data_IF_044800204814
#
_entry.id   IF_044800204814
#
_cell.length_a   1.000
_cell.length_b   1.000
_cell.length_c   1.000
_cell.angle_alpha   90.00
_cell.angle_beta   90.00
_cell.angle_gamma   90.00
#
_symmetry.space_group_name_H-M   'P 1'
#
loop_
_entity.id
_entity.type
_entity.pdbx_description
1 polymer ?
#
# COMPACT_ATOMS: atom_id res chain seq x y z
N UNK A 1 -8.32 -21.95 1.80
CA UNK A 1 -7.87 -21.38 1.59
C UNK A 1 -6.63 -21.19 0.98
N UNK A 2 -7.06 -20.54 -0.39
CA UNK A 2 -5.18 -20.87 -0.80
C UNK A 2 -4.45 -19.43 -0.59
N UNK A 3 -3.01 -19.82 -0.52
CA UNK A 3 -2.24 -18.97 -0.56
C UNK A 3 -1.60 -18.69 -1.18
N UNK A 4 -1.26 -17.77 -1.92
CA UNK A 4 -1.16 -17.09 -2.96
C UNK A 4 -0.34 -15.67 -2.74
N UNK A 5 0.63 -15.65 -3.85
CA UNK A 5 1.93 -14.95 -3.63
C UNK A 5 1.27 -13.24 -4.49
N UNK A 6 1.40 -12.62 -3.80
CA UNK A 6 1.27 -11.02 -4.45
C UNK A 6 2.44 -10.56 -5.68
N UNK A 7 2.90 -11.39 -6.24
CA UNK A 7 4.41 -10.25 -7.54
C UNK A 7 3.68 -11.74 -8.50
N UNK A 8 3.78 -13.38 -7.93
CA UNK A 8 3.48 -13.61 -9.14
C UNK A 8 2.14 -14.70 -9.44
N UNK A 9 1.80 -14.39 -8.22
CA UNK A 9 0.12 -14.79 -8.54
C UNK A 9 -0.07 -16.70 -8.19
N UNK A 10 0.82 -17.51 -8.33
CA UNK A 10 1.11 -18.82 -7.86
C UNK A 10 0.54 -19.35 -6.47
N UNK A 11 0.08 -20.19 -6.51
CA UNK A 11 -0.33 -20.98 -5.02
C UNK A 11 1.20 -21.05 -4.48
N UNK A 12 1.07 -21.22 -3.02
CA UNK A 12 2.20 -21.49 -2.40
C UNK A 12 1.94 -22.77 -1.79
N UNK A 13 2.77 -23.97 -2.09
CA UNK A 13 2.41 -24.94 -1.74
C UNK A 13 3.66 -25.83 -0.97
N UNK A 14 4.90 -24.48 -0.48
CA UNK A 14 6.00 -25.00 -0.10
C UNK A 14 6.41 -24.46 1.38
N UNK A 15 7.51 -24.62 2.31
CA UNK A 15 7.62 -23.97 3.28
C UNK A 15 8.68 -22.69 3.09
N UNK A 16 8.44 -21.52 3.36
CA UNK A 16 9.39 -20.23 2.57
C UNK A 16 8.99 -19.47 2.29
N UNK A 17 7.93 -18.70 3.31
CA UNK A 17 7.00 -17.25 2.21
C UNK A 17 6.94 -16.70 3.63
N UNK A 18 6.62 -15.29 2.97
CA UNK A 18 6.87 -13.91 3.85
C UNK A 18 5.18 -13.74 3.92
N UNK A 19 4.08 -13.75 4.95
CA UNK A 19 2.91 -13.66 5.35
C UNK A 19 3.16 -11.62 4.70
N UNK A 20 2.22 -11.48 4.20
CA UNK A 20 1.50 -10.27 3.68
C UNK A 20 0.43 -9.88 5.14
N UNK A 21 1.20 -8.40 5.59
CA UNK A 21 0.31 -7.50 6.64
C UNK A 21 -1.19 -7.47 6.16
N UNK A 22 -2.39 -7.63 6.70
CA UNK A 22 -4.01 -7.31 6.53
C UNK A 22 -3.54 -6.10 7.20
N UNK A 23 -3.49 -4.57 6.11
CA UNK A 23 -3.46 -3.22 6.41
C UNK A 23 -5.00 -2.64 6.76
N UNK A 24 -5.66 -1.53 6.20
CA UNK A 24 -6.97 -0.91 6.25
C UNK A 24 -7.01 -1.09 4.81
N UNK A 25 -6.11 -0.86 4.22
CA UNK A 25 -6.01 -0.68 2.44
C UNK A 25 -7.13 -1.92 1.74
N UNK A 26 -5.84 -3.39 2.41
CA UNK A 26 -6.44 -4.66 1.92
C UNK A 26 -8.16 -4.63 2.28
N UNK A 27 -8.04 -4.63 3.66
CA UNK A 27 -9.57 -4.86 4.28
C UNK A 27 -10.39 -3.90 3.12
N UNK A 28 -10.40 -2.48 3.29
CA UNK A 28 -11.28 -2.19 2.48
C UNK A 28 -11.28 -2.54 0.43
N UNK A 29 -10.28 -2.65 0.35
CA UNK A 29 -10.36 -3.48 -1.26
C UNK A 29 -11.14 -4.63 -0.93
N UNK A 30 -10.94 -5.74 0.17
CA UNK A 30 -11.93 -6.99 0.28
C UNK A 30 -13.22 -6.64 0.26
N UNK A 31 -13.43 -5.18 1.38
CA UNK A 31 -14.94 -5.49 0.99
C UNK A 31 -15.83 -4.68 -0.25
N UNK A 32 -14.76 -3.70 -0.94
CA UNK A 32 -15.26 -3.44 -2.18
C UNK A 32 -15.24 -4.40 -3.35
N UNK A 33 -14.62 -5.66 -3.40
CA UNK A 33 -14.14 -6.66 -4.18
C UNK A 33 -15.60 -7.63 -3.50
N UNK A 34 -16.41 -7.46 -2.32
CA UNK A 34 -17.32 -8.73 -1.92
C UNK A 34 -18.41 -8.03 -2.19
N UNK A 35 -18.47 -6.63 -2.30
CA UNK A 35 -19.69 -5.49 -2.91
C UNK A 35 -20.00 -5.77 -4.00
N UNK A 36 -18.80 -6.09 -4.92
CA UNK A 36 -18.86 -7.04 -6.44
C UNK A 36 -19.41 -8.20 -6.69
N UNK A 37 -19.26 -8.94 -5.75
CA UNK A 37 -19.44 -10.49 -5.54
C UNK A 37 -17.88 -11.21 -6.53
N UNK A 38 -16.73 -10.42 -6.33
CA UNK A 38 -15.84 -10.86 -7.55
C UNK A 38 -14.46 -11.07 -6.28
N UNK A 39 -14.90 -11.16 -4.74
CA UNK A 39 -13.65 -11.51 -3.90
C UNK A 39 -13.41 -13.28 -3.57
N UNK A 40 -12.26 -13.04 -4.04
CA UNK A 40 -11.71 -14.67 -3.42
C UNK A 40 -10.74 -14.42 -2.07
N UNK A 41 -10.95 -15.15 -1.25
CA UNK A 41 -10.84 -14.56 -0.08
C UNK A 41 -9.56 -15.50 0.19
N UNK A 42 -8.44 -15.63 -0.17
CA UNK A 42 -7.36 -15.67 -0.39
C UNK A 42 -5.80 -15.34 0.25
N UNK A 43 -5.59 -16.36 1.23
CA UNK A 43 -4.05 -15.79 1.87
C UNK A 43 -3.04 -14.88 1.31
N UNK A 44 -2.90 -13.77 1.41
CA UNK A 44 -1.72 -13.20 0.69
C UNK A 44 -0.15 -12.99 1.26
N UNK A 45 0.72 -13.71 0.31
CA UNK A 45 2.00 -14.42 0.78
C UNK A 45 3.09 -13.40 -0.63
N UNK A 46 4.33 -13.57 -0.13
CA UNK A 46 5.24 -13.33 -0.75
C UNK A 46 6.32 -14.76 -0.82
N UNK A 47 6.78 -15.00 -2.02
CA UNK A 47 7.57 -16.55 -2.12
C UNK A 47 9.09 -15.59 -1.58
N UNK A 48 9.97 -16.67 -0.93
CA UNK A 48 11.06 -16.25 -0.98
C UNK A 48 11.91 -15.97 -1.95
N UNK A 49 11.36 -16.67 -3.22
CA UNK A 49 12.30 -15.81 -4.80
C UNK A 49 11.80 -14.54 -5.76
N UNK A 50 10.59 -14.19 -4.88
CA UNK A 50 10.53 -13.43 -5.42
C UNK A 50 9.93 -12.02 -4.18
N UNK A 51 10.88 -12.25 -3.19
CA UNK A 51 11.55 -11.51 -2.32
C UNK A 51 12.11 -9.80 -2.37
N UNK A 52 13.04 -10.05 -2.82
CA UNK A 52 14.15 -9.04 -3.71
C UNK A 52 12.76 -8.47 -4.43
N UNK A 53 12.01 -8.38 -5.89
CA UNK A 53 11.75 -8.07 -6.15
C UNK A 53 10.38 -7.16 -5.78
N UNK A 54 9.50 -8.18 -4.46
CA UNK A 54 8.50 -7.51 -3.98
C UNK A 54 9.37 -6.05 -2.76
N UNK A 55 10.82 -6.18 -2.39
CA UNK A 55 11.50 -5.06 -1.64
C UNK A 55 11.98 -3.45 -2.57
N UNK A 56 11.98 -4.29 -4.04
CA UNK A 56 12.31 -3.14 -4.83
C UNK A 56 10.96 -2.15 -4.96
N UNK A 57 10.13 -2.79 -5.28
CA UNK A 57 8.42 -2.52 -5.57
C UNK A 57 8.44 -1.51 -4.86
N UNK A 58 8.46 -2.62 -3.50
CA UNK A 58 8.09 -1.65 -2.33
C UNK A 58 8.64 -0.54 -1.99
N UNK A 59 10.20 -0.30 -2.04
CA UNK A 59 10.89 1.09 -2.48
C UNK A 59 10.15 1.66 -3.50
N UNK A 60 9.96 1.76 -4.45
CA UNK A 60 9.55 2.97 -5.56
C UNK A 60 7.93 2.90 -5.44
N UNK A 61 7.20 2.08 -4.68
CA UNK A 61 6.09 2.80 -4.29
C UNK A 61 6.40 3.72 -2.91
N UNK A 62 7.05 3.73 -2.09
CA UNK A 62 7.15 4.66 -0.84
C UNK A 62 7.69 5.78 -1.47
N UNK A 63 8.75 5.74 -2.31
CA UNK A 63 9.27 6.91 -3.09
C UNK A 63 7.78 7.47 -3.64
N UNK A 64 7.10 6.58 -4.27
CA UNK A 64 6.64 7.55 -5.01
C UNK A 64 5.07 7.88 -4.46
N UNK A 65 4.65 7.33 -3.08
CA UNK A 65 3.89 8.16 -2.00
C UNK A 65 4.62 9.35 -1.34
N UNK A 66 5.66 9.20 -1.50
CA UNK A 66 6.10 10.16 -0.52
C UNK A 66 6.21 11.52 -1.49
N UNK A 67 6.61 11.16 -3.06
CA UNK A 67 6.77 12.41 -3.93
C UNK A 67 5.54 12.88 -3.72
N UNK A 68 4.53 11.89 -4.09
CA UNK A 68 3.13 13.03 -4.17
C UNK A 68 2.59 13.56 -2.85
N UNK A 69 2.85 13.03 -2.10
CA UNK A 69 2.47 13.77 -0.44
C UNK A 69 2.87 14.70 -0.46
N UNK A 70 4.05 14.72 -0.72
CA UNK A 70 5.02 16.69 -0.79
C UNK A 70 4.66 16.74 -1.76
N UNK A 71 4.20 17.10 -2.74
CA UNK A 71 3.71 17.44 -3.90
C UNK A 71 2.53 18.05 -4.02
N UNK A 72 1.50 17.36 -3.21
CA UNK A 72 -0.09 17.69 -2.39
C UNK A 72 0.38 18.69 -1.46
N UNK A 73 0.52 18.71 -0.77
CA UNK A 73 1.61 19.61 0.39
C UNK A 73 2.24 20.82 -0.03
N UNK A 74 3.01 21.10 -1.45
CA UNK A 74 3.25 22.01 -2.03
C UNK A 74 2.04 22.66 -2.80
N UNK A 75 1.18 22.18 -3.07
CA UNK A 75 0.60 22.94 -4.11
C UNK A 75 -0.36 23.25 -3.48
N UNK A 76 -1.17 22.23 -2.12
CA UNK A 76 -2.18 23.29 -1.51
C UNK A 76 -1.35 24.66 -0.78
N UNK A 77 -0.25 24.74 -0.02
CA UNK A 77 0.51 25.85 0.12
C UNK A 77 0.63 26.94 -0.80
N UNK A 78 0.76 26.16 -2.05
CA UNK A 78 0.68 27.31 -3.58
C UNK A 78 -0.52 27.88 -3.21
N UNK A 79 -1.39 27.63 -3.57
CA UNK A 79 -3.21 28.01 -2.99
C UNK A 79 -3.39 28.94 -2.18
N UNK A 80 -2.98 28.83 -0.97
CA UNK A 80 -2.86 30.01 0.35
C UNK A 80 -1.50 31.09 -0.29
N UNK A 81 -0.90 30.71 -0.53
CA UNK A 81 0.35 31.95 -0.54
C UNK A 81 0.19 32.68 -1.57
N UNK A 82 0.04 31.65 -2.44
CA UNK A 82 -0.40 32.93 -3.92
C UNK A 82 -1.27 34.00 -3.82
N UNK A 83 -2.67 33.91 -3.98
CA UNK A 83 -3.62 34.64 -3.72
C UNK A 83 -3.28 36.08 -2.50
N UNK A 84 -2.55 35.62 -1.30
CA UNK A 84 -2.17 36.38 -0.48
C UNK A 84 -1.36 36.86 -0.92
N UNK A 85 -0.08 37.00 -1.78
CA UNK A 85 0.79 38.22 -2.08
C UNK A 85 0.74 38.86 -2.94
N UNK A 86 -0.22 38.47 -3.88
CA UNK A 86 -1.21 39.73 -4.71
C UNK A 86 -2.41 40.14 -4.00
N UNK A 87 -2.27 40.04 -2.51
CA UNK A 87 -3.32 40.96 -2.09
C UNK A 87 -5.21 40.49 -2.17
N UNK A 88 -5.32 39.83 -2.77
CA UNK A 88 -6.22 38.37 -2.36
C UNK A 88 -6.70 37.70 -1.53
N UNK A 89 -7.99 37.31 -0.96
CA UNK A 89 -8.13 36.32 -0.09
C UNK A 89 -8.51 34.62 -1.00
N UNK A 90 -8.00 33.86 -0.30
CA UNK A 90 -8.29 32.88 -1.46
C UNK A 90 -9.59 32.36 -1.43
N UNK A 91 -9.50 31.95 -2.59
CA UNK A 91 -11.24 31.70 -3.31
C UNK A 91 -11.42 30.18 -2.32
N UNK A 92 -12.42 29.65 -1.60
CA UNK A 92 -13.48 28.80 -1.22
C UNK A 92 -13.30 27.60 -2.17
N UNK A 93 -13.64 28.07 -3.34
CA UNK A 93 -13.70 27.25 -4.55
C UNK A 93 -12.23 26.86 -4.92
N UNK A 94 -11.14 27.64 -4.78
CA UNK A 94 -10.03 27.07 -4.70
C UNK A 94 -9.53 26.15 -4.24
N UNK A 95 -9.30 26.59 -2.78
CA UNK A 95 -8.86 25.45 -1.97
C UNK A 95 -10.08 24.20 -2.39
N UNK A 96 -11.27 24.19 -2.21
CA UNK A 96 -11.70 22.74 -2.72
C UNK A 96 -11.20 22.06 -3.51
N UNK A 97 -11.23 23.08 -4.73
CA UNK A 97 -10.35 21.93 -6.13
C UNK A 97 -8.96 21.53 -6.12
N UNK A 98 -8.10 22.29 -4.88
CA UNK A 98 -6.76 21.87 -4.54
C UNK A 98 -6.79 20.79 -3.59
N UNK A 99 -7.82 20.58 -2.78
CA UNK A 99 -8.30 19.34 -2.13
C UNK A 99 -8.29 18.03 -2.42
N UNK A 100 -9.64 18.01 -3.84
CA UNK A 100 -9.59 17.45 -4.62
C UNK A 100 -8.63 17.08 -5.80
N UNK A 101 -7.93 17.63 -5.63
CA UNK A 101 -6.85 17.40 -6.75
C UNK A 101 -5.58 16.63 -5.83
N UNK A 102 -5.18 17.14 -4.87
CA UNK A 102 -4.18 16.93 -3.70
C UNK A 102 -4.62 14.86 -3.77
N UNK A 103 -5.89 15.27 -3.52
CA UNK A 103 -6.51 13.66 -2.70
C UNK A 103 -6.28 12.48 -4.40
N UNK A 104 -7.00 13.07 -5.52
CA UNK A 104 -6.63 12.66 -6.59
C UNK A 104 -5.06 11.89 -6.72
N UNK A 105 -4.23 12.62 -6.68
CA UNK A 105 -2.94 12.32 -6.97
C UNK A 105 -2.25 11.58 -6.15
N UNK A 106 -3.00 11.62 -4.49
CA UNK A 106 -2.94 10.32 -3.79
C UNK A 106 -3.19 9.18 -4.22
N UNK A 107 -4.54 9.03 -4.45
CA UNK A 107 -5.13 7.98 -4.95
C UNK A 107 -4.40 7.38 -6.53
N UNK A 108 -4.07 8.33 -6.88
CA UNK A 108 -3.03 7.52 -8.12
C UNK A 108 -2.08 7.21 -7.69
N UNK A 109 -1.15 7.72 -6.83
CA UNK A 109 0.04 6.89 -5.66
C UNK A 109 -0.59 5.16 -5.03
N UNK A 110 -1.73 5.80 -4.86
CA UNK A 110 -2.27 4.15 -4.26
C UNK A 110 -2.30 3.13 -5.64
N UNK A 111 -2.50 3.46 -6.51
CA UNK A 111 -2.72 2.29 -7.29
C UNK A 111 -1.77 1.26 -7.28
N UNK A 112 -0.61 1.66 -7.02
CA UNK A 112 1.09 1.47 -6.37
C UNK A 112 0.82 1.20 -5.62
N UNK A 113 -0.26 0.64 -4.73
CA UNK A 113 -0.10 0.24 -3.53
C UNK A 113 0.50 -1.20 -3.29
N UNK A 114 1.56 -1.36 -2.39
CA UNK A 114 1.79 -2.49 -2.36
C UNK A 114 2.24 -2.91 -0.36
N UNK A 115 1.19 -3.62 -0.20
CA UNK A 115 1.33 -3.78 1.57
C UNK A 115 2.73 -4.54 1.87
N UNK A 116 2.76 -4.06 3.03
CA UNK A 116 4.29 -4.56 4.31
C UNK A 116 3.81 -6.12 4.75
N UNK A 117 5.26 -6.94 4.43
CA UNK A 117 4.90 -8.42 5.14
C UNK A 117 5.17 -8.34 6.34
N UNK A 118 4.37 -9.05 7.39
CA UNK A 118 4.77 -9.88 8.57
C UNK A 118 5.85 -10.48 8.27
N UNK A 119 6.95 -10.46 9.57
CA UNK A 119 8.03 -11.09 9.76
C UNK A 119 8.11 -12.47 9.18
N UNK A 120 8.97 -13.44 8.85
CA UNK A 120 9.24 -14.59 8.87
C UNK A 120 8.30 -15.63 9.06
N UNK A 121 7.98 -16.27 8.85
CA UNK A 121 7.48 -17.88 9.19
C UNK A 121 7.90 -18.94 9.11
N UNK A 122 9.36 -19.02 8.82
CA UNK A 122 10.37 -19.93 8.97
C UNK A 122 10.78 -20.23 10.23
N UNK A 123 10.63 -19.20 11.41
CA UNK A 123 11.69 -19.71 13.19
C UNK A 123 10.50 -20.26 13.74
N UNK A 124 9.04 -20.39 13.46
CA UNK A 124 8.03 -21.50 14.55
C UNK A 124 8.34 -22.65 14.84
N UNK A 125 8.57 -23.36 13.77
CA UNK A 125 8.97 -25.04 13.65
C UNK A 125 10.18 -25.39 14.14
N UNK A 126 10.94 -24.66 14.14
CA UNK A 126 12.51 -25.02 15.12
C UNK A 126 12.06 -24.66 16.52
N UNK A 127 11.92 -23.46 16.91
CA UNK A 127 11.69 -22.81 18.17
C UNK A 127 11.22 -23.99 19.12
N UNK A 128 10.22 -24.62 18.08
CA UNK A 128 9.31 -25.35 19.55
C UNK A 128 9.78 -27.20 19.23
N UNK A 129 10.69 -27.36 18.24
CA UNK A 129 11.57 -28.65 18.36
C UNK A 129 12.79 -28.53 18.97
N UNK A 130 13.00 -27.50 19.37
CA UNK A 130 14.45 -27.57 20.49
C UNK A 130 13.87 -27.09 21.98
N UNK A 131 12.61 -26.30 22.16
CA UNK A 131 12.27 -26.70 23.24
C UNK A 131 11.61 -27.89 24.15
N UNK A 132 11.26 -28.83 23.00
CA UNK A 132 10.62 -30.61 23.41
C UNK A 132 11.97 -31.53 23.27
N UNK A 133 13.19 -30.79 23.27
CA UNK A 133 14.80 -31.47 23.53
C UNK A 133 15.44 -31.42 24.14
#
# INVERSE_FOLDING_TARGET
MAKVCIICGKEIEGKGAYRVKDDIVIDSLRKIKRKLGVAKNNELFVCHEDYEKYKEKRKQFERNFTFASALAAVILLLLIIVPIFFGSLPSISGIFFGIVVGVFLILMALISYLPAVEEEMEVLEEKTKKKKR
#
